data_IF_956897132683
#
_entry.id   IF_956897132683
#
_cell.length_a   1.000
_cell.length_b   1.000
_cell.length_c   1.000
_cell.angle_alpha   90.00
_cell.angle_beta   90.00
_cell.angle_gamma   90.00
#
_symmetry.space_group_name_H-M   'P 1'
#
loop_
_entity.id
_entity.type
_entity.pdbx_description
1 polymer ?
#
# COMPACT_ATOMS: atom_id res chain seq x y z
N UNK A 1 0.48 27.80 -35.38
CA UNK A 1 0.87 26.48 -35.32
C UNK A 1 2.00 26.03 -34.83
N UNK A 2 1.64 24.55 -33.88
CA UNK A 2 2.69 23.93 -33.64
C UNK A 2 3.66 23.76 -34.57
N UNK A 3 5.38 23.72 -35.05
CA UNK A 3 5.79 23.32 -35.48
C UNK A 3 5.92 22.07 -35.60
N UNK A 4 6.39 21.60 -37.38
CA UNK A 4 6.13 20.15 -37.70
C UNK A 4 7.09 19.02 -36.68
N UNK A 5 7.91 19.94 -36.51
CA UNK A 5 9.07 19.51 -35.55
C UNK A 5 8.53 19.59 -34.01
N UNK A 6 7.84 20.21 -33.64
CA UNK A 6 7.50 19.81 -32.44
C UNK A 6 6.49 18.87 -32.09
N UNK A 7 5.65 18.54 -33.12
CA UNK A 7 4.85 17.47 -33.46
C UNK A 7 5.76 16.35 -33.29
N UNK A 8 6.56 16.29 -34.11
CA UNK A 8 7.04 15.00 -34.16
C UNK A 8 7.76 14.52 -32.76
N UNK A 9 8.49 16.17 -32.47
CA UNK A 9 9.47 15.63 -30.87
C UNK A 9 8.42 14.84 -29.66
N UNK A 10 7.15 15.93 -30.18
CA UNK A 10 6.05 14.88 -28.99
C UNK A 10 5.88 13.69 -29.12
N UNK A 11 5.34 13.30 -30.22
CA UNK A 11 5.21 11.72 -30.47
C UNK A 11 6.01 11.20 -30.11
N UNK A 12 7.62 11.60 -30.34
CA UNK A 12 8.82 9.95 -29.85
C UNK A 12 8.69 10.60 -28.56
N UNK A 13 8.51 11.39 -27.98
CA UNK A 13 8.41 11.33 -26.48
C UNK A 13 7.20 10.50 -25.55
N UNK A 14 5.88 11.16 -26.41
CA UNK A 14 5.10 10.02 -25.95
C UNK A 14 5.21 8.54 -25.89
N UNK A 15 5.60 8.34 -27.26
CA UNK A 15 6.36 7.12 -27.54
C UNK A 15 7.09 6.14 -26.36
N UNK A 16 7.99 7.27 -26.12
CA UNK A 16 8.80 6.63 -24.98
C UNK A 16 8.72 6.72 -23.61
N UNK A 17 7.32 7.38 -23.59
CA UNK A 17 7.15 7.20 -22.18
C UNK A 17 6.07 5.99 -22.16
N UNK A 18 5.17 5.71 -23.09
CA UNK A 18 4.77 4.32 -23.99
C UNK A 18 5.60 3.11 -23.32
N UNK A 19 6.53 2.60 -24.06
CA UNK A 19 7.35 2.03 -23.94
C UNK A 19 7.96 2.02 -22.32
N UNK A 20 8.18 2.95 -21.19
CA UNK A 20 8.65 2.84 -20.14
C UNK A 20 7.24 2.60 -19.50
N UNK A 21 6.02 2.53 -19.49
CA UNK A 21 5.14 2.25 -19.06
C UNK A 21 4.70 1.11 -19.02
N UNK A 22 4.96 0.36 -19.98
CA UNK A 22 4.12 -0.98 -20.78
C UNK A 22 5.66 -1.92 -20.10
N UNK A 23 6.79 -1.19 -19.81
CA UNK A 23 7.52 -2.18 -18.97
C UNK A 23 7.67 -2.41 -17.55
N UNK A 24 7.55 -1.18 -17.19
CA UNK A 24 6.83 -0.98 -15.48
C UNK A 24 5.21 -1.64 -15.29
N UNK A 25 4.81 -1.72 -16.14
CA UNK A 25 3.44 -3.05 -16.02
C UNK A 25 3.83 -4.42 -15.97
N UNK A 26 4.78 -4.71 -17.44
CA UNK A 26 5.28 -6.38 -16.81
C UNK A 26 6.03 -6.30 -15.64
N UNK A 27 6.62 -5.14 -14.84
CA UNK A 27 7.74 -5.51 -13.85
C UNK A 27 7.10 -5.97 -12.87
N UNK A 28 5.64 -4.99 -12.94
CA UNK A 28 4.97 -4.51 -11.59
C UNK A 28 3.85 -6.39 -11.49
N UNK A 29 3.79 -6.65 -12.85
CA UNK A 29 2.88 -8.17 -13.02
C UNK A 29 3.71 -9.05 -12.52
N UNK A 30 4.64 -9.30 -12.76
CA UNK A 30 5.75 -10.50 -11.98
C UNK A 30 6.11 -10.01 -10.72
N UNK A 31 6.32 -8.88 -9.73
CA UNK A 31 5.80 -8.50 -8.86
C UNK A 31 5.02 -9.24 -7.88
N UNK A 32 4.02 -8.33 -8.68
CA UNK A 32 2.34 -9.03 -7.75
C UNK A 32 2.25 -10.38 -7.98
N UNK A 33 2.59 -11.37 -8.56
CA UNK A 33 2.01 -12.29 -8.76
C UNK A 33 3.35 -13.20 -7.28
N UNK A 34 4.45 -12.94 -7.50
CA UNK A 34 5.33 -13.02 -6.20
C UNK A 34 4.76 -12.75 -5.03
N UNK A 35 4.08 -11.50 -4.72
CA UNK A 35 3.43 -11.25 -3.35
C UNK A 35 2.05 -11.89 -3.10
N UNK A 36 1.58 -12.31 -4.19
CA UNK A 36 1.04 -12.78 -3.59
C UNK A 36 0.93 -14.36 -3.44
N UNK A 37 1.86 -14.48 -3.88
CA UNK A 37 2.07 -16.38 -3.39
C UNK A 37 3.00 -16.15 -2.21
N UNK A 38 3.85 -15.09 -1.66
CA UNK A 38 4.00 -15.12 -0.63
C UNK A 38 2.61 -14.96 0.86
N UNK A 39 1.86 -13.97 0.38
CA UNK A 39 0.78 -13.69 1.20
C UNK A 39 -0.24 -15.23 1.23
N UNK A 40 -0.17 -15.84 0.29
CA UNK A 40 -1.19 -17.24 0.31
C UNK A 40 -0.27 -18.59 1.56
N UNK A 41 1.44 -18.09 1.30
CA UNK A 41 2.02 -19.26 1.33
C UNK A 41 2.35 -18.64 3.13
N UNK A 42 2.32 -17.50 3.82
CA UNK A 42 1.77 -16.78 5.18
C UNK A 42 0.44 -17.34 5.42
N UNK A 43 -0.99 -17.47 4.93
CA UNK A 43 -1.94 -17.68 5.76
C UNK A 43 -1.80 -18.97 6.45
N UNK A 44 -1.38 -20.47 6.34
CA UNK A 44 -1.29 -21.24 7.06
C UNK A 44 -0.71 -21.07 8.55
N UNK A 45 -0.03 -19.72 8.24
CA UNK A 45 1.25 -20.01 9.76
C UNK A 45 0.12 -18.58 10.59
N UNK A 46 -0.43 -17.73 10.03
CA UNK A 46 -1.63 -16.75 10.51
C UNK A 46 -2.73 -17.43 10.89
N UNK A 47 -3.13 -18.49 10.46
CA UNK A 47 -4.43 -19.48 10.79
C UNK A 47 -3.95 -20.10 12.09
N UNK A 48 -2.85 -20.63 11.75
CA UNK A 48 -2.52 -21.34 13.01
C UNK A 48 -2.03 -20.74 14.61
N UNK A 49 -1.25 -19.85 14.74
CA UNK A 49 -1.08 -18.90 15.43
C UNK A 49 -2.30 -18.18 16.42
N UNK A 50 -3.38 -17.69 15.18
CA UNK A 50 -4.42 -17.35 15.32
C UNK A 50 -5.36 -18.44 15.95
N UNK A 51 -5.38 -19.41 15.90
CA UNK A 51 -6.19 -21.15 16.67
C UNK A 51 -5.79 -21.12 17.89
N UNK A 52 -4.29 -21.42 17.96
CA UNK A 52 -3.91 -21.47 19.24
C UNK A 52 -3.77 -20.70 19.93
N UNK A 53 -4.01 -19.34 19.80
CA UNK A 53 -4.15 -18.10 20.80
C UNK A 53 -5.12 -17.78 21.63
N UNK A 54 -6.46 -18.31 20.27
CA UNK A 54 -7.79 -17.86 20.49
C UNK A 54 -8.16 -19.43 21.56
N UNK A 55 -7.10 -20.30 21.65
CA UNK A 55 -7.93 -21.87 22.06
C UNK A 55 -7.60 -21.56 23.69
N UNK A 56 -6.40 -20.81 23.96
CA UNK A 56 -5.56 -20.52 25.46
C UNK A 56 -6.48 -19.03 26.11
N UNK A 57 -6.88 -18.42 24.78
CA UNK A 57 -7.56 -17.00 25.69
C UNK A 57 -8.77 -17.64 25.97
N UNK A 58 -9.35 -18.34 25.36
CA UNK A 58 -10.81 -19.34 25.98
C UNK A 58 -11.09 -19.43 26.93
N UNK A 59 -9.87 -20.35 27.07
CA UNK A 59 -9.71 -22.00 28.55
C UNK A 59 -9.28 -20.96 30.11
N UNK A 60 -9.05 -19.52 29.99
CA UNK A 60 -8.02 -18.75 30.54
C UNK A 60 -9.53 -17.55 31.62
N UNK A 61 -9.73 -17.98 32.58
CA UNK A 61 -10.75 -16.97 33.20
C UNK A 61 -10.27 -16.20 34.33
N UNK A 62 -9.17 -16.09 34.68
CA UNK A 62 -8.65 -15.17 35.67
C UNK A 62 -7.14 -14.82 35.39
N UNK A 63 -6.75 -13.93 35.05
CA UNK A 63 -5.47 -13.27 34.92
C UNK A 63 -5.74 -12.80 33.26
N UNK A 64 -5.98 -11.46 32.95
CA UNK A 64 -6.57 -10.95 31.88
C UNK A 64 -5.51 -10.07 31.13
N UNK A 65 -4.51 -10.92 30.38
CA UNK A 65 -3.19 -10.12 30.01
C UNK A 65 -3.55 -8.65 29.10
N UNK A 66 -2.55 -7.89 29.36
CA UNK A 66 -2.91 -6.36 29.22
C UNK A 66 -3.10 -6.28 27.54
N UNK A 67 -2.62 -7.23 26.75
CA UNK A 67 -3.31 -6.84 25.49
C UNK A 67 -4.36 -7.62 24.84
N UNK A 68 -5.29 -8.52 26.00
CA UNK A 68 -6.57 -8.56 25.76
C UNK A 68 -7.51 -7.85 26.46
N UNK A 69 -7.25 -6.94 26.93
CA UNK A 69 -8.01 -5.86 27.83
C UNK A 69 -8.19 -4.83 27.55
N UNK A 70 -9.62 -4.48 26.99
CA UNK A 70 -10.10 -2.89 26.71
C UNK A 70 -9.67 -1.76 27.72
N UNK A 71 -8.94 -0.99 28.12
CA UNK A 71 -8.97 0.01 28.62
C UNK A 71 -9.23 1.45 28.17
N UNK A 72 -9.42 2.44 29.20
CA UNK A 72 -10.17 3.91 28.67
C UNK A 72 -9.36 4.47 27.92
N UNK A 73 -9.47 4.86 26.51
CA UNK A 73 -8.34 5.75 25.65
C UNK A 73 -8.52 6.67 25.84
N UNK A 74 -6.99 7.18 26.43
CA UNK A 74 -6.13 8.49 26.19
C UNK A 74 -5.48 8.85 24.51
N UNK A 75 -4.66 8.00 24.47
CA UNK A 75 -3.99 8.12 23.01
C UNK A 75 -3.90 6.54 21.99
N UNK A 76 -4.07 7.12 21.37
CA UNK A 76 -3.96 5.95 19.83
C UNK A 76 -2.85 5.54 19.13
N UNK A 77 -2.67 4.79 18.79
CA UNK A 77 -1.41 4.25 17.70
C UNK A 77 -2.08 4.53 16.32
N UNK A 78 -1.74 4.22 15.19
CA UNK A 78 -1.85 3.72 14.14
C UNK A 78 -0.66 3.84 12.99
N UNK A 79 -0.67 2.34 12.90
CA UNK A 79 0.26 1.82 11.74
C UNK A 79 -0.28 1.55 10.53
N UNK A 80 0.55 2.74 9.54
CA UNK A 80 0.27 3.00 8.21
C UNK A 80 1.04 2.56 7.28
N UNK A 81 0.48 0.98 6.41
CA UNK A 81 1.20 0.71 5.60
C UNK A 81 1.17 1.29 4.12
N UNK A 82 2.16 1.88 3.48
CA UNK A 82 1.90 2.10 1.88
C UNK A 82 2.87 1.83 1.39
N UNK A 83 3.24 2.44 0.36
CA UNK A 83 4.46 2.38 -0.46
C UNK A 83 5.16 3.26 -0.52
N UNK A 84 7.16 2.64 -0.88
CA UNK A 84 7.93 3.61 -1.27
C UNK A 84 7.97 4.45 -2.06
N UNK A 85 7.04 4.07 -3.13
CA UNK A 85 7.60 4.77 -4.64
C UNK A 85 5.83 4.96 -5.09
N UNK A 86 5.94 5.86 -5.88
CA UNK A 86 4.60 6.24 -6.48
C UNK A 86 4.28 5.63 -7.20
N UNK A 87 3.13 5.99 -8.60
CA UNK A 87 3.10 5.69 -9.90
C UNK A 87 2.16 4.47 -9.60
N UNK A 88 1.68 4.37 -8.30
CA UNK A 88 0.84 3.17 -7.85
C UNK A 88 -1.15 3.73 -8.11
N UNK A 89 -1.34 4.91 -8.69
CA UNK A 89 -2.45 5.18 -9.40
C UNK A 89 -3.13 6.17 -7.52
N UNK A 90 -4.15 5.18 -7.24
CA UNK A 90 -4.88 5.79 -5.72
C UNK A 90 -4.20 4.89 -4.57
N UNK A 91 -3.57 4.50 -4.50
CA UNK A 91 -3.17 3.31 -3.80
C UNK A 91 -2.82 4.02 -2.40
N UNK A 92 -1.35 4.69 -2.59
CA UNK A 92 -1.37 5.62 -0.99
C UNK A 92 -2.02 6.76 -0.38
N UNK A 93 -3.10 7.34 -1.59
CA UNK A 93 -3.99 8.38 -1.12
C UNK A 93 -5.49 7.67 -0.28
N UNK A 94 -5.22 6.51 -0.79
CA UNK A 94 -7.04 5.96 0.01
C UNK A 94 -6.12 5.65 1.34
N UNK A 95 -5.44 5.10 1.22
CA UNK A 95 -4.81 3.69 2.46
C UNK A 95 -4.58 5.80 3.73
N UNK A 96 -3.92 6.82 3.22
CA UNK A 96 -3.83 7.78 3.69
C UNK A 96 -5.48 8.58 4.57
N UNK A 97 -6.15 8.33 3.60
CA UNK A 97 -7.57 8.84 3.48
C UNK A 97 -8.57 8.36 4.78
N UNK A 98 -8.26 6.97 4.70
CA UNK A 98 -9.16 5.70 5.38
C UNK A 98 -8.18 5.96 6.99
N UNK A 99 -7.04 6.58 7.21
CA UNK A 99 -6.53 6.64 8.25
C UNK A 99 -6.65 7.76 8.84
N UNK A 100 -6.79 9.25 8.17
CA UNK A 100 -7.37 10.54 8.65
C UNK A 100 -9.11 9.83 8.78
N UNK A 101 -9.84 9.54 7.64
CA UNK A 101 -11.47 9.18 8.22
C UNK A 101 -11.26 8.35 9.81
N UNK A 102 -10.45 7.45 10.35
CA UNK A 102 -10.23 6.92 11.41
C UNK A 102 -9.53 7.87 12.37
N UNK A 103 -8.77 8.66 12.37
CA UNK A 103 -8.44 9.38 13.84
C UNK A 103 -9.75 10.72 13.63
N UNK A 104 -10.23 11.06 12.50
CA UNK A 104 -11.19 12.19 12.67
C UNK A 104 -12.88 11.74 13.78
N UNK A 105 -13.09 10.41 13.09
CA UNK A 105 -14.25 9.69 13.71
C UNK A 105 -14.32 9.25 15.18
N UNK A 106 -12.84 9.02 15.60
CA UNK A 106 -13.13 9.24 17.43
C UNK A 106 -12.32 10.40 17.89
N UNK A 107 -12.04 11.46 17.53
CA UNK A 107 -11.98 13.32 17.77
C UNK A 107 -11.05 13.19 18.85
N UNK A 108 -9.91 12.63 17.80
CA UNK A 108 -8.66 12.52 18.76
C UNK A 108 -7.64 14.13 17.76
N UNK A 109 -7.25 14.36 19.04
CA UNK A 109 -6.42 15.51 18.75
C UNK A 109 -4.77 15.07 17.90
N UNK A 110 -4.17 15.73 17.92
CA UNK A 110 -2.61 15.43 17.20
C UNK A 110 -2.09 14.88 18.02
N UNK A 111 -2.27 15.60 19.51
CA UNK A 111 -1.37 15.16 20.78
C UNK A 111 -1.59 13.72 21.08
N UNK A 112 -2.76 13.45 20.58
CA UNK A 112 -3.49 12.00 21.25
C UNK A 112 -2.85 10.92 20.29
N UNK A 113 -2.48 11.52 19.01
CA UNK A 113 -1.60 10.31 18.38
C UNK A 113 -0.54 10.05 18.11
N UNK A 114 -0.43 8.94 17.97
CA UNK A 114 0.86 8.38 17.32
C UNK A 114 0.99 7.43 16.26
N UNK A 115 2.33 7.67 14.94
CA UNK A 115 2.09 7.58 14.09
C UNK A 115 3.31 6.40 13.79
N UNK A 116 3.18 4.86 13.64
CA UNK A 116 3.78 4.29 12.89
C UNK A 116 3.93 4.41 11.55
N UNK A 117 4.83 5.00 10.68
CA UNK A 117 4.82 4.68 9.00
C UNK A 117 5.78 3.76 8.78
N UNK A 118 4.74 3.28 8.00
CA UNK A 118 5.83 1.97 6.57
C UNK A 118 5.29 2.75 5.19
N UNK A 119 6.44 2.91 5.06
CA UNK A 119 6.99 3.69 3.43
C UNK A 119 6.83 5.19 3.65
N UNK A 120 7.73 5.33 2.54
CA UNK A 120 8.36 6.70 2.51
C UNK A 120 7.23 7.53 2.07
N UNK A 121 6.12 7.55 1.34
CA UNK A 121 5.17 8.32 0.99
C UNK A 121 3.90 8.78 1.90
N UNK A 122 4.01 7.64 3.09
CA UNK A 122 3.21 7.93 4.53
C UNK A 122 3.56 8.52 5.35
N UNK A 123 5.05 8.29 5.69
CA UNK A 123 6.27 8.94 6.31
C UNK A 123 6.67 10.28 6.04
N UNK A 124 6.46 11.23 5.01
CA UNK A 124 6.76 11.98 4.03
C UNK A 124 5.04 12.58 4.77
N UNK A 125 4.35 12.39 3.77
CA UNK A 125 2.49 12.98 4.85
C UNK A 125 2.55 13.18 6.23
N UNK A 126 2.74 12.03 6.97
CA UNK A 126 2.55 12.48 8.30
C UNK A 126 3.36 13.29 8.75
N UNK A 127 4.69 13.38 8.37
CA UNK A 127 5.65 14.39 9.00
C UNK A 127 5.41 16.01 8.38
N UNK A 128 4.99 16.18 7.27
CA UNK A 128 4.50 17.38 6.46
C UNK A 128 3.28 18.14 6.81
N UNK A 129 2.73 16.79 7.68
CA UNK A 129 0.72 17.45 8.64
C UNK A 129 0.99 17.60 10.39
N UNK A 130 2.21 17.48 10.46
CA UNK A 130 2.91 17.75 11.90
C UNK A 130 2.08 16.44 13.23
N UNK A 131 2.50 15.38 12.43
CA UNK A 131 1.90 14.50 13.17
C UNK A 131 2.98 14.18 13.69
N UNK A 132 3.01 13.34 14.98
CA UNK A 132 3.91 12.51 15.88
C UNK A 132 4.08 11.09 14.79
N UNK A 133 5.26 10.97 14.29
CA UNK A 133 6.00 9.84 13.54
C UNK A 133 6.59 9.18 14.48
N UNK A 134 6.49 8.42 15.23
CA UNK A 134 7.37 7.86 16.52
C UNK A 134 8.54 6.60 16.03
N UNK A 135 8.18 5.97 14.70
CA UNK A 135 9.26 5.15 14.52
C UNK A 135 8.80 5.39 12.73
N UNK A 136 9.73 4.55 11.42
CA UNK A 136 9.24 4.58 10.71
C UNK A 136 10.25 3.32 9.61
N UNK A 137 9.13 3.02 9.06
CA UNK A 137 10.59 1.87 8.22
C UNK A 137 10.00 1.84 6.78
N UNK A 138 11.17 2.02 5.95
CA UNK A 138 11.36 2.89 4.39
C UNK A 138 12.36 2.08 3.73
N UNK A 139 12.33 1.84 2.82
CA UNK A 139 12.79 0.97 1.60
C UNK A 139 12.69 -0.49 2.05
N UNK A 140 11.31 -0.67 2.34
CA UNK A 140 11.23 -2.06 2.14
C UNK A 140 11.63 -2.78 0.56
N UNK A 141 12.32 -4.16 0.52
CA UNK A 141 12.11 -4.80 -0.64
C UNK A 141 10.90 -4.79 -1.37
N UNK A 142 10.97 -5.43 -2.50
CA UNK A 142 9.70 -5.83 -3.32
C UNK A 142 9.16 -6.79 -2.34
N UNK A 143 9.26 -8.04 -2.20
CA UNK A 143 9.23 -9.36 -1.31
C UNK A 143 9.93 -9.30 -0.26
N UNK A 144 9.16 -8.26 0.75
CA UNK A 144 9.62 -8.85 2.45
C UNK A 144 9.65 -9.80 2.93
N UNK A 145 10.66 -9.65 4.33
CA UNK A 145 10.69 -10.78 4.75
C UNK A 145 10.43 -10.40 6.39
N UNK A 146 9.89 -11.31 7.15
CA UNK A 146 9.50 -11.04 8.59
C UNK A 146 10.44 -10.12 9.29
N UNK A 147 11.57 -10.49 9.31
CA UNK A 147 12.97 -9.74 9.79
C UNK A 147 12.23 -8.15 9.12
N UNK A 148 12.17 -7.84 8.35
CA UNK A 148 12.25 -5.95 7.68
C UNK A 148 11.35 -5.84 8.50
N UNK A 149 10.30 -6.15 8.92
CA UNK A 149 9.25 -5.41 10.19
C UNK A 149 9.02 -5.75 11.31
N UNK A 150 10.01 -6.46 11.77
CA UNK A 150 10.07 -7.27 13.46
C UNK A 150 10.26 -6.02 14.02
N UNK A 151 11.60 -5.47 13.78
CA UNK A 151 11.85 -4.00 14.86
C UNK A 151 10.62 -3.29 15.30
N UNK A 152 9.76 -2.71 13.92
CA UNK A 152 8.97 -1.40 14.11
C UNK A 152 7.84 -2.62 14.80
N UNK A 153 7.69 -3.84 14.49
CA UNK A 153 6.20 -4.12 15.02
C UNK A 153 6.48 -4.80 16.70
N UNK A 154 7.93 -4.96 17.04
CA UNK A 154 8.00 -5.04 17.98
C UNK A 154 8.35 -3.75 19.05
N UNK A 155 8.34 -2.75 18.09
CA UNK A 155 8.11 -1.04 19.30
C UNK A 155 7.03 -1.02 19.51
N UNK A 156 6.02 -1.48 18.20
CA UNK A 156 4.79 -0.73 18.29
C UNK A 156 3.76 -2.12 19.58
N UNK A 157 4.24 -2.95 19.97
CA UNK A 157 3.41 -3.57 20.54
C UNK A 157 4.12 -3.63 22.34
N UNK A 158 5.60 -3.28 21.75
CA UNK A 158 6.18 -2.91 24.08
C UNK A 158 5.47 -1.64 24.12
N UNK A 159 5.57 -0.70 23.12
CA UNK A 159 5.10 0.78 23.33
C UNK A 159 3.50 1.16 23.84
N UNK A 160 2.26 -0.55 23.52
CA UNK A 160 1.00 -0.75 24.03
C UNK A 160 1.59 -1.10 25.20
N UNK A 161 2.14 -2.01 25.62
CA UNK A 161 2.58 -3.22 27.29
C UNK A 161 2.98 -1.93 27.85
N UNK A 162 3.99 -0.72 27.98
CA UNK A 162 4.62 0.26 28.61
C UNK A 162 3.27 1.44 28.89
N UNK A 163 2.69 1.20 28.16
CA UNK A 163 1.33 2.30 28.48
C UNK A 163 1.45 3.25 27.38
N UNK A 164 1.94 3.61 26.87
CA UNK A 164 2.07 5.02 26.23
C UNK A 164 0.98 5.74 25.19
N UNK A 165 -0.20 4.15 24.56
CA UNK A 165 -1.36 4.32 23.80
C UNK A 165 -1.80 3.18 24.47
N UNK A 166 -3.28 3.66 24.60
CA UNK A 166 -4.45 2.47 24.56
C UNK A 166 -4.93 1.67 23.27
N UNK A 167 -4.84 1.42 22.38
CA UNK A 167 -5.19 1.09 21.35
C UNK A 167 -4.12 1.20 20.11
N UNK A 168 -4.24 0.33 19.41
CA UNK A 168 -3.38 0.59 17.99
C UNK A 168 -4.07 -0.17 16.94
N UNK A 169 -4.24 0.88 15.85
CA UNK A 169 -5.17 0.48 14.90
C UNK A 169 -4.00 0.23 13.44
N UNK A 170 -4.22 -0.87 12.39
CA UNK A 170 -3.30 -0.85 10.84
C UNK A 170 -4.63 -0.60 10.36
N UNK A 171 -3.71 0.43 9.11
CA UNK A 171 -4.04 1.04 7.66
C UNK A 171 -3.14 0.27 6.81
N UNK A 172 -4.42 -0.58 5.64
CA UNK A 172 -3.54 -0.88 4.85
C UNK A 172 -4.83 -1.25 3.64
N UNK A 173 -4.04 -1.74 2.20
CA UNK A 173 -4.63 -2.17 1.51
C UNK A 173 -5.27 -3.39 1.24
N UNK A 174 -6.44 -4.31 1.37
CA UNK A 174 -6.40 -5.22 1.31
C UNK A 174 -6.50 -5.84 -0.56
N UNK A 175 -6.21 -6.56 -0.66
CA UNK A 175 -5.90 -7.37 -2.11
C UNK A 175 -6.76 -8.25 -2.14
N UNK A 176 -7.75 -7.68 -3.12
CA UNK A 176 -9.37 -8.43 -3.27
C UNK A 176 -8.81 -8.98 -4.87
N UNK A 177 -8.18 -8.59 -6.02
CA UNK A 177 -8.07 -8.57 -7.27
C UNK A 177 -6.70 -7.74 -7.76
N UNK A 178 -6.54 -8.36 -9.13
CA UNK A 178 -5.38 -7.04 -9.97
C UNK A 178 -5.87 -5.75 -9.99
N UNK A 179 -7.65 -5.76 -9.93
CA UNK A 179 -8.19 -4.12 -10.67
C UNK A 179 -8.69 -4.12 -9.34
N UNK A 180 -9.19 -4.79 -8.26
CA UNK A 180 -10.00 -3.71 -6.78
C UNK A 180 -9.10 -4.12 -5.79
N UNK A 181 -8.81 -3.82 -5.05
CA UNK A 181 -8.58 -3.32 -3.39
C UNK A 181 -8.85 -2.56 -2.81
N UNK A 182 -8.59 -2.85 -1.37
CA UNK A 182 -10.04 -1.86 -0.39
C UNK A 182 -9.14 -1.14 0.53
N UNK A 183 -8.95 0.18 1.24
CA UNK A 183 -8.50 0.15 2.05
C UNK A 183 -9.10 0.06 3.86
N UNK A 184 -8.28 -1.00 4.29
CA UNK A 184 -9.12 -1.76 5.63
C UNK A 184 -8.05 -0.75 6.94
N UNK A 185 -9.32 -0.72 7.60
CA UNK A 185 -8.75 -0.73 9.16
C UNK A 185 -8.73 -2.03 9.53
N UNK A 186 -7.92 -2.22 10.10
CA UNK A 186 -7.80 -3.14 11.01
C UNK A 186 -7.21 -3.14 12.75
N UNK A 187 -7.91 -3.61 14.21
CA UNK A 187 -7.50 -3.33 15.04
C UNK A 187 -6.46 -4.03 15.84
N UNK A 188 -5.31 -4.04 15.99
CA UNK A 188 -4.57 -4.69 16.31
C UNK A 188 -4.50 -4.93 17.34
N UNK A 189 -4.61 -3.96 18.41
CA UNK A 189 -4.00 -3.59 20.21
C UNK A 189 -5.52 -2.86 20.92
N UNK A 190 -6.28 -3.18 21.61
CA UNK A 190 -5.85 -4.38 22.41
C UNK A 190 -6.67 -5.81 21.24
N UNK A 191 -6.44 -6.92 21.51
CA UNK A 191 -6.66 -8.15 21.27
C UNK A 191 -8.48 -8.68 21.10
N UNK A 192 -9.55 -7.78 20.99
CA UNK A 192 -10.75 -8.06 21.55
C UNK A 192 -11.69 -9.39 20.70
N UNK A 193 -10.55 -9.58 19.25
CA UNK A 193 -11.38 -10.14 18.32
C UNK A 193 -11.30 -11.61 17.99
N UNK A 194 -10.83 -12.35 19.08
CA UNK A 194 -10.14 -13.79 18.63
C UNK A 194 -11.39 -14.54 18.64
N UNK A 195 -11.71 -14.71 16.51
CA UNK A 195 -12.42 -15.91 16.33
C UNK A 195 -11.48 -16.74 15.96
N UNK A 196 -11.67 -18.38 16.32
CA UNK A 196 -10.84 -19.60 16.10
C UNK A 196 -11.66 -19.77 14.34
N UNK A 197 -10.62 -19.83 13.35
CA UNK A 197 -10.76 -20.18 12.36
C UNK A 197 -10.94 -21.70 12.06
N UNK A 198 -10.78 -22.66 12.77
CA UNK A 198 -11.19 -23.64 12.73
C UNK A 198 -12.17 -24.01 13.79
N UNK A 199 -13.39 -25.13 13.25
CA UNK A 199 -14.26 -25.20 14.30
C UNK A 199 -14.56 -26.32 14.97
N UNK A 200 -13.17 -26.89 14.95
CA UNK A 200 -13.14 -27.80 15.85
C UNK A 200 -11.77 -27.67 17.08
N UNK A 201 -12.41 -27.61 18.21
CA UNK A 201 -11.89 -27.76 19.48
C UNK A 201 -11.01 -28.61 19.77
N UNK A 202 -9.65 -28.21 19.76
CA UNK A 202 -8.48 -28.71 20.20
C UNK A 202 -8.08 -28.57 21.95
N UNK A 203 -8.31 -29.49 22.44
CA UNK A 203 -7.86 -29.59 24.04
C UNK A 203 -6.29 -29.44 24.05
N UNK A 204 -5.78 -28.79 24.22
CA UNK A 204 -4.48 -28.00 24.77
C UNK A 204 -3.86 -28.45 26.36
N UNK A 205 -2.97 -29.31 26.05
CA UNK A 205 -2.23 -29.66 27.64
C UNK A 205 -0.69 -28.45 27.30
N UNK A 206 -1.06 -27.43 28.34
CA UNK A 206 -0.01 -26.20 28.34
C UNK A 206 1.12 -26.43 29.47
N UNK A 207 2.16 -26.23 28.89
CA UNK A 207 3.43 -26.50 29.85
C UNK A 207 4.54 -24.68 29.40
N UNK A 208 4.94 -24.50 30.50
CA UNK A 208 4.82 -24.54 31.91
C UNK A 208 3.15 -24.01 32.02
N UNK A 209 2.63 -22.73 31.87
CA UNK A 209 1.11 -22.94 31.97
C UNK A 209 0.64 -21.39 30.95
N UNK A 210 -0.78 -21.71 30.79
CA UNK A 210 -1.24 -21.00 29.85
C UNK A 210 -0.68 -19.62 29.80
N UNK A 211 -0.79 -18.65 30.79
CA UNK A 211 -0.71 -17.44 30.99
C UNK A 211 1.08 -17.42 30.56
N UNK A 212 1.87 -18.20 30.77
CA UNK A 212 3.15 -17.75 30.17
C UNK A 212 3.57 -18.13 29.18
N UNK A 213 2.56 -18.96 28.18
CA UNK A 213 2.36 -19.00 26.93
C UNK A 213 2.04 -17.58 26.05
N UNK A 214 0.59 -17.27 26.75
CA UNK A 214 0.19 -15.86 26.39
C UNK A 214 1.46 -14.72 26.22
N UNK A 215 2.01 -14.58 27.24
CA UNK A 215 2.94 -13.49 27.41
C UNK A 215 4.25 -13.62 26.22
N UNK A 216 4.08 -14.81 25.54
CA UNK A 216 5.31 -14.68 24.74
C UNK A 216 4.38 -14.90 23.44
N UNK A 217 3.68 -15.57 22.90
CA UNK A 217 3.00 -15.58 22.22
C UNK A 217 1.79 -14.74 21.58
N UNK A 218 0.92 -13.49 22.47
CA UNK A 218 0.49 -12.44 22.05
C UNK A 218 1.24 -11.12 21.35
N UNK A 219 2.44 -11.00 21.80
CA UNK A 219 3.45 -9.85 21.28
C UNK A 219 3.62 -10.74 19.75
N UNK A 220 3.97 -11.87 19.77
CA UNK A 220 4.25 -12.91 18.08
C UNK A 220 2.68 -13.18 17.36
N UNK A 221 1.74 -12.78 18.03
CA UNK A 221 0.48 -12.75 17.36
C UNK A 221 0.70 -11.30 16.72
N UNK A 222 0.44 -10.22 16.73
CA UNK A 222 0.43 -9.09 16.68
C UNK A 222 1.64 -8.73 15.85
N UNK A 223 2.77 -9.17 16.01
CA UNK A 223 3.70 -8.87 15.09
C UNK A 223 3.46 -9.92 13.50
N UNK A 224 2.65 -10.61 13.76
CA UNK A 224 2.49 -11.59 12.99
C UNK A 224 1.07 -10.97 11.66
N UNK A 225 0.08 -10.65 12.45
CA UNK A 225 -0.86 -9.61 12.06
C UNK A 225 -0.01 -8.49 11.04
N UNK A 226 1.03 -7.49 11.70
CA UNK A 226 1.25 -6.81 10.87
C UNK A 226 2.05 -6.97 9.31
N UNK A 227 2.66 -8.22 9.61
CA UNK A 227 3.70 -8.99 9.15
C UNK A 227 2.34 -9.58 7.54
N UNK A 228 1.63 -9.63 8.01
CA UNK A 228 0.09 -10.32 7.26
C UNK A 228 -0.18 -9.19 6.14
N UNK A 229 -0.71 -8.16 6.71
CA UNK A 229 -0.98 -7.14 6.38
C UNK A 229 -0.07 -6.48 5.70
N UNK A 230 1.10 -6.30 5.43
CA UNK A 230 2.60 -5.59 4.94
C UNK A 230 2.64 -6.63 3.80
N UNK A 231 2.34 -7.99 3.24
CA UNK A 231 2.39 -9.47 2.24
C UNK A 231 1.20 -8.66 1.76
N UNK A 232 0.17 -8.11 2.41
CA UNK A 232 -1.20 -8.11 1.71
C UNK A 232 -1.35 -6.68 0.74
N UNK A 233 -0.48 -5.78 1.65
CA UNK A 233 -0.52 -4.27 1.36
C UNK A 233 0.72 -4.22 -0.11
N UNK A 234 1.48 -5.28 -0.25
CA UNK A 234 2.53 -5.08 -1.13
C UNK A 234 2.12 -5.75 -2.51
N UNK A 235 1.27 -6.89 -1.88
CA UNK A 235 0.05 -7.36 -3.57
C UNK A 235 -0.47 -6.48 -3.97
N UNK A 236 -1.23 -5.39 -2.80
CA UNK A 236 -2.47 -4.39 -3.53
C UNK A 236 -1.29 -3.30 -4.45
N UNK A 237 -0.09 -2.90 -3.97
CA UNK A 237 0.83 -2.31 -4.10
C UNK A 237 1.07 -2.41 -5.58
N UNK A 238 1.77 -3.18 -6.24
CA UNK A 238 2.00 -4.07 -7.17
C UNK A 238 0.82 -4.02 -8.13
N UNK A 239 -0.31 -4.59 -7.77
CA UNK A 239 -1.72 -4.91 -8.69
C UNK A 239 -2.27 -3.10 -9.11
N UNK A 240 -1.70 -2.46 -8.23
CA UNK A 240 -2.12 -0.96 -8.44
C UNK A 240 -1.55 -0.10 -9.59
N UNK A 241 -0.47 -0.73 -9.24
CA UNK A 241 0.92 0.15 -10.16
C UNK A 241 0.34 -0.68 -11.47
N UNK A 242 0.70 -1.93 -11.45
CA UNK A 242 0.27 -2.10 -12.76
C UNK A 242 -1.42 -2.04 -13.67
N UNK A 243 -2.24 -1.96 -12.73
CA UNK A 243 -3.66 -1.16 -13.53
C UNK A 243 -2.78 0.31 -13.89
N UNK A 244 -2.66 1.33 -13.23
CA UNK A 244 -2.28 2.27 -13.40
C UNK A 244 -0.86 2.37 -14.55
N UNK A 245 0.05 1.51 -14.85
CA UNK A 245 0.79 1.51 -15.77
C UNK A 245 0.26 1.18 -17.21
N UNK A 246 -0.86 0.45 -17.00
CA UNK A 246 -1.93 -0.17 -18.29
C UNK A 246 -2.23 0.99 -18.66
N UNK A 247 -3.31 1.85 -17.85
CA UNK A 247 -4.10 2.86 -18.16
C UNK A 247 -3.11 3.92 -18.75
N UNK A 248 -1.89 4.25 -18.41
CA UNK A 248 -0.83 5.11 -18.83
C UNK A 248 -0.47 4.64 -20.28
N UNK A 249 -0.45 3.68 -20.26
CA UNK A 249 0.40 2.84 -21.80
C UNK A 249 -0.83 3.03 -22.42
N UNK A 250 -2.06 3.07 -22.47
CA UNK A 250 -3.38 3.25 -23.32
C UNK A 250 -3.59 4.80 -23.36
N UNK A 251 -3.28 5.07 -22.52
CA UNK A 251 -3.92 7.05 -22.69
C UNK A 251 -2.26 7.55 -23.34
N UNK A 252 -1.04 6.77 -23.66
CA UNK A 252 -0.03 7.48 -24.20
C UNK A 252 0.01 6.98 -25.61
N UNK A 253 -0.97 5.68 -26.14
CA UNK A 253 -1.30 5.19 -27.62
C UNK A 253 -2.37 6.40 -27.84
N UNK A 254 -3.31 6.42 -27.50
CA UNK A 254 -4.61 6.98 -27.84
C UNK A 254 -3.57 8.48 -28.28
N UNK A 255 -3.04 9.53 -27.31
CA UNK A 255 -2.25 10.42 -27.54
C UNK A 255 -1.13 10.69 -28.58
N UNK A 256 -0.61 9.70 -28.87
CA UNK A 256 0.22 9.67 -30.19
C UNK A 256 -0.59 9.09 -31.47
N UNK A 257 -1.81 8.80 -31.43
CA UNK A 257 -2.69 8.68 -32.58
C UNK A 257 -3.11 9.77 -32.93
N UNK A 258 -3.43 10.76 -31.99
CA UNK A 258 -4.17 11.92 -32.47
C UNK A 258 -2.66 12.75 -32.71
N UNK A 259 -1.71 12.50 -32.20
CA UNK A 259 -0.57 13.76 -32.45
C UNK A 259 -0.21 13.37 -33.72
N UNK A 260 -0.26 11.85 -34.34
CA UNK A 260 0.04 11.27 -35.68
C UNK A 260 -1.17 11.92 -37.17
N UNK A 261 -2.22 11.80 -36.00
CA UNK A 261 -3.40 12.39 -37.28
C UNK A 261 -3.09 14.27 -37.56
N UNK A 262 -2.72 15.02 -36.79
CA UNK A 262 -2.11 16.38 -36.61
C UNK A 262 -0.72 16.34 -37.14
N UNK A 263 0.17 15.82 -36.96
CA UNK A 263 1.45 15.45 -37.59
C UNK A 263 1.30 15.51 -39.46
N UNK A 264 0.18 14.73 -39.55
CA UNK A 264 -0.26 14.41 -40.88
C UNK A 264 -0.86 15.96 -41.66
N UNK A 265 -1.55 16.10 -41.01
CA UNK A 265 -2.19 17.39 -41.51
C UNK A 265 -1.31 18.38 -41.57
N UNK A 266 -0.62 18.67 -40.79
CA UNK A 266 0.29 19.79 -40.60
C UNK A 266 1.55 19.79 -42.24
N UNK A 267 2.09 18.26 -42.10
CA UNK A 267 2.71 18.01 -43.28
C UNK A 267 2.27 18.33 -44.64
N UNK A 268 0.97 17.58 -44.56
CA UNK A 268 0.68 18.52 -46.35
C UNK A 268 -0.42 19.70 -46.26
N UNK A 269 -0.26 20.70 -45.54
CA UNK A 269 -0.41 21.85 -45.28
C UNK A 269 0.84 22.78 -45.67
N UNK A 270 1.78 21.75 -45.13
CA UNK A 270 3.53 22.63 -45.49
C UNK A 270 3.99 21.91 -46.97
N UNK A 271 3.40 20.81 -47.47
CA UNK A 271 3.87 20.92 -48.57
C UNK A 271 3.23 20.96 -49.59
N UNK A 272 1.83 21.46 -49.45
CA UNK A 272 1.07 22.25 -50.46
C UNK A 272 1.14 24.04 -50.47
N UNK A 273 2.06 24.26 -49.01
CA UNK A 273 2.13 25.84 -49.25
C UNK A 273 3.54 26.16 -50.06
N UNK A 274 4.38 24.84 -49.77
CA UNK A 274 5.65 24.89 -50.24
C UNK A 274 5.48 25.14 -51.94
N UNK A 275 4.76 24.33 -52.40
CA UNK A 275 4.32 24.19 -53.75
C UNK A 275 3.59 25.31 -54.28
N UNK A 276 3.07 25.93 -53.86
CA UNK A 276 2.13 27.00 -53.69
C UNK A 276 3.11 28.25 -54.18
N UNK A 277 3.85 28.16 -52.81
CA UNK A 277 5.41 29.55 -52.84
C UNK A 277 6.18 29.21 -54.28
N UNK A 278 6.05 28.18 -54.58
CA UNK A 278 7.09 27.48 -56.21
C UNK A 278 6.44 27.80 -57.15
N UNK A 279 5.09 27.73 -57.38
CA UNK A 279 4.45 28.10 -58.21
C UNK A 279 3.89 29.39 -58.95
N UNK A 280 4.15 30.17 -57.74
CA UNK A 280 3.46 31.19 -57.56
C UNK A 280 4.77 32.33 -57.83
N UNK A 281 6.08 31.73 -57.57
CA UNK A 281 7.39 32.73 -57.61
C UNK A 281 7.89 32.22 -59.12
N UNK A 282 7.23 31.03 -60.00
CA UNK A 282 7.50 30.85 -61.31
C UNK A 282 6.82 32.08 -62.19
N UNK A 283 5.40 32.05 -61.89
CA UNK A 283 4.18 32.48 -62.60
C UNK A 283 4.74 34.50 -62.41
N UNK A 284 5.39 34.46 -61.25
CA UNK A 284 5.50 36.13 -61.41
C UNK A 284 7.01 36.58 -62.16
N UNK A 285 7.99 35.49 -62.70
CA UNK A 285 8.77 35.71 -63.91
C UNK A 285 8.64 35.90 -65.31
N UNK A 286 7.41 35.31 -65.29
CA UNK A 286 6.96 35.56 -66.53
C UNK A 286 5.97 36.63 -66.75
#
# INVERSE_FOLDING_TARGET
MASLREVKQRIKSTTSTSKITNAMQLVSSSKMSRAEANAKAYVPYMNKIQDVVAAIASGTQDGAHPMLVSRPVKKSAYLVIASDRGLAGAYNSNVIRKALDGMESRNQSKDDVVIFAVGRVVRDFFKKQGFNVVDEEIGLPDQPSFSDIKQIARKAVGMFTDGTYDELYMYYSHFISAISNEPTEKKVLPITDITPTSTTSASYEFEPSGEAILEVLLPQYAESLIYGALLDGKASEHASRMTAMKSATDNAHDLINDLTILYNRARQAAITQEITEIVGGAAALE
#
